data_IF_581601271824
#
_entry.id   IF_581601271824
#
_cell.length_a   1.000
_cell.length_b   1.000
_cell.length_c   1.000
_cell.angle_alpha   90.00
_cell.angle_beta   90.00
_cell.angle_gamma   90.00
#
_symmetry.space_group_name_H-M   'P 1'
#
loop_
_entity.id
_entity.type
_entity.pdbx_description
1 polymer ?
#
# COMPACT_ATOMS: atom_id res chain seq x y z
N UNK A 1 4.09 23.27 -11.05
CA UNK A 1 3.70 21.73 -10.95
C UNK A 1 3.91 20.86 -10.79
N UNK A 2 4.40 19.55 -10.11
CA UNK A 2 5.05 18.43 -9.99
C UNK A 2 4.09 17.70 -10.87
N UNK A 3 5.19 16.88 -11.96
CA UNK A 3 4.39 16.09 -12.90
C UNK A 3 4.35 14.69 -12.06
N UNK A 4 3.21 13.98 -11.97
CA UNK A 4 2.50 12.66 -11.27
C UNK A 4 2.24 12.16 -12.58
N UNK A 5 2.76 10.84 -12.73
CA UNK A 5 2.41 10.31 -13.53
C UNK A 5 1.00 9.22 -13.53
N UNK A 6 0.24 9.31 -13.84
CA UNK A 6 -1.86 9.12 -13.68
C UNK A 6 -2.04 7.79 -14.46
N UNK A 7 -2.07 6.66 -14.18
CA UNK A 7 -2.72 6.03 -15.06
C UNK A 7 -4.09 5.79 -14.89
N UNK A 8 -4.67 5.06 -16.39
CA UNK A 8 -5.85 4.72 -16.13
C UNK A 8 -6.50 3.81 -14.93
N UNK A 9 -7.59 3.77 -14.36
CA UNK A 9 -8.16 3.24 -13.56
C UNK A 9 -9.44 2.21 -14.14
N UNK A 10 -8.82 0.70 -14.27
CA UNK A 10 -9.97 -0.01 -15.23
C UNK A 10 -10.58 -0.70 -13.65
N UNK A 11 -11.95 -0.46 -12.56
CA UNK A 11 -12.27 -0.69 -11.63
C UNK A 11 -13.59 -1.59 -12.17
N UNK A 12 -13.84 -2.78 -11.78
CA UNK A 12 -15.00 -3.91 -12.06
C UNK A 12 -14.95 -4.85 -10.79
N UNK A 13 -16.66 -4.74 -10.56
CA UNK A 13 -17.44 -5.73 -9.57
C UNK A 13 -17.93 -7.04 -10.47
N UNK A 14 -17.10 -7.99 -10.47
CA UNK A 14 -16.88 -9.00 -11.13
C UNK A 14 -18.32 -9.77 -10.83
N UNK A 15 -18.78 -9.98 -9.41
CA UNK A 15 -19.66 -10.52 -9.28
C UNK A 15 -21.19 -9.47 -8.22
N UNK A 16 -21.18 -8.63 -8.95
CA UNK A 16 -22.08 -7.46 -8.36
C UNK A 16 -23.66 -8.08 -7.59
N UNK A 17 -24.09 -9.56 -7.61
CA UNK A 17 -24.63 -10.07 -7.12
C UNK A 17 -24.86 -10.93 -5.77
N UNK A 18 -23.21 -10.90 -5.61
CA UNK A 18 -23.02 -11.22 -4.06
C UNK A 18 -22.95 -10.52 -3.39
N UNK A 19 -23.20 -10.95 -2.05
CA UNK A 19 -23.26 -9.96 -1.00
C UNK A 19 -22.39 -8.76 -0.91
N UNK A 20 -20.95 -9.61 -0.91
CA UNK A 20 -19.71 -8.28 -0.86
C UNK A 20 -19.93 -7.49 -1.96
N UNK A 21 -20.21 -7.58 -3.16
CA UNK A 21 -20.11 -6.73 -4.61
C UNK A 21 -21.38 -6.63 -4.25
N UNK A 22 -22.60 -6.01 -3.56
CA UNK A 22 -23.52 -5.49 -3.22
C UNK A 22 -23.24 -4.49 -2.26
N UNK A 23 -22.35 -4.93 -1.37
CA UNK A 23 -21.69 -3.71 -0.25
C UNK A 23 -20.62 -2.93 -1.04
N UNK A 24 -20.05 -3.35 -1.96
CA UNK A 24 -19.42 -2.19 -2.49
C UNK A 24 -20.08 -1.72 -3.81
N UNK A 25 -20.78 -1.43 -4.17
CA UNK A 25 -21.55 -0.90 -4.86
C UNK A 25 -22.51 0.07 -3.82
N UNK A 26 -23.44 -0.54 -3.13
CA UNK A 26 -24.02 0.30 -2.07
C UNK A 26 -23.57 1.26 -0.71
N UNK A 27 -22.31 0.29 -0.64
CA UNK A 27 -22.12 1.32 0.91
C UNK A 27 -20.24 2.11 0.84
N UNK A 28 -19.75 0.97 0.20
CA UNK A 28 -18.03 1.72 -0.47
C UNK A 28 -18.49 2.68 -1.55
N UNK A 29 -19.43 2.92 -2.27
CA UNK A 29 -19.28 3.75 -3.31
C UNK A 29 -19.18 3.49 -4.69
N UNK A 30 -18.89 2.08 -4.95
CA UNK A 30 -19.16 1.42 -5.65
C UNK A 30 -17.39 1.60 -6.74
N UNK A 31 -17.60 1.53 -8.30
CA UNK A 31 -16.54 2.11 -9.33
C UNK A 31 -16.23 3.73 -9.06
N UNK A 32 -16.88 4.49 -8.83
CA UNK A 32 -16.87 5.94 -9.14
C UNK A 32 -16.42 6.42 -7.92
N UNK A 33 -16.42 5.68 -6.23
CA UNK A 33 -15.55 6.23 -5.75
C UNK A 33 -13.97 5.75 -5.32
N UNK A 34 -14.26 4.35 -5.93
CA UNK A 34 -12.86 4.08 -5.60
C UNK A 34 -11.76 4.76 -6.96
N UNK A 35 -12.46 4.66 -8.15
CA UNK A 35 -11.55 5.58 -8.92
C UNK A 35 -11.04 6.80 -8.49
N UNK A 36 -11.66 7.75 -7.78
CA UNK A 36 -11.67 8.83 -7.48
C UNK A 36 -10.48 8.79 -6.08
N UNK A 37 -10.91 7.94 -5.72
CA UNK A 37 -9.45 7.30 -4.04
C UNK A 37 -8.56 6.92 -4.85
N UNK A 38 -8.04 6.03 -5.72
CA UNK A 38 -6.86 5.72 -6.27
C UNK A 38 -6.37 6.66 -7.10
N UNK A 39 -6.92 7.79 -7.51
CA UNK A 39 -6.36 9.03 -8.02
C UNK A 39 -5.55 9.77 -6.60
N UNK A 40 -6.47 10.18 -5.28
CA UNK A 40 -5.71 10.51 -4.55
C UNK A 40 -4.53 9.86 -3.94
N UNK A 41 -4.95 8.22 -3.72
CA UNK A 41 -3.71 7.84 -3.29
C UNK A 41 -2.71 7.69 -3.76
N UNK A 42 -2.70 7.70 -5.54
CA UNK A 42 -1.19 7.65 -6.39
C UNK A 42 -0.06 8.67 -5.95
N UNK A 43 -1.26 10.07 -5.82
CA UNK A 43 -0.64 11.30 -5.58
C UNK A 43 -0.16 11.55 -4.00
N UNK A 44 -0.42 10.59 -3.03
CA UNK A 44 0.05 10.46 -1.59
C UNK A 44 1.32 9.78 -1.93
N UNK A 45 0.84 8.48 -2.29
CA UNK A 45 1.89 7.76 -2.47
C UNK A 45 3.34 8.70 -2.95
N UNK A 46 3.20 8.86 -4.18
CA UNK A 46 4.18 9.43 -5.18
C UNK A 46 4.80 10.73 -4.30
N UNK A 47 4.09 11.60 -3.76
CA UNK A 47 4.52 12.84 -3.15
C UNK A 47 4.88 13.02 -2.08
N UNK A 48 4.09 12.53 -1.11
CA UNK A 48 4.09 12.27 0.34
C UNK A 48 5.03 11.15 0.81
N UNK A 49 4.79 9.84 0.72
CA UNK A 49 5.52 8.59 1.01
C UNK A 49 6.83 8.57 0.62
N UNK A 50 6.40 8.54 -0.66
CA UNK A 50 8.28 8.04 -1.55
C UNK A 50 8.86 9.65 -2.29
N UNK A 51 8.14 10.68 -1.72
CA UNK A 51 8.85 11.70 -2.41
C UNK A 51 9.15 12.08 -3.72
N UNK A 52 8.74 11.44 -4.83
CA UNK A 52 9.15 10.91 -6.09
C UNK A 52 8.34 12.50 -6.63
N UNK A 53 9.02 13.61 -6.87
CA UNK A 53 8.97 14.80 -7.60
C UNK A 53 9.21 14.60 -8.98
N UNK A 54 10.26 13.89 -9.58
CA UNK A 54 10.79 13.42 -10.69
C UNK A 54 10.37 12.23 -11.05
N UNK A 55 9.37 12.41 -12.75
CA UNK A 55 8.93 11.48 -13.25
C UNK A 55 9.83 10.33 -13.38
N UNK A 56 11.16 10.44 -13.71
CA UNK A 56 11.87 9.31 -14.07
C UNK A 56 12.42 8.82 -12.99
N UNK A 57 11.91 8.91 -11.94
CA UNK A 57 12.52 8.15 -10.17
C UNK A 57 11.19 7.42 -9.88
N UNK A 58 9.59 7.52 -10.53
CA UNK A 58 9.10 6.90 -9.91
C UNK A 58 8.91 5.76 -10.56
N UNK A 59 8.01 5.08 -9.91
CA UNK A 59 7.71 3.53 -10.57
C UNK A 59 6.78 3.65 -11.65
N UNK A 60 7.08 3.24 -13.06
CA UNK A 60 5.84 3.21 -13.89
C UNK A 60 5.36 1.76 -13.85
N UNK A 61 4.28 2.03 -13.90
CA UNK A 61 2.96 0.64 -13.95
C UNK A 61 3.27 0.12 -14.98
N UNK A 62 4.15 -1.79 -15.32
CA UNK A 62 3.97 -2.03 -16.66
C UNK A 62 2.55 -1.82 -17.80
N UNK A 63 1.40 -1.64 -17.23
CA UNK A 63 0.78 -1.14 -18.60
C UNK A 63 0.42 0.01 -17.89
N UNK A 64 -0.29 0.87 -19.08
CA UNK A 64 -0.58 2.52 -18.86
C UNK A 64 -2.24 1.99 -18.09
N UNK A 65 -2.66 1.04 -17.35
CA UNK A 65 -3.78 0.69 -16.64
C UNK A 65 -3.37 0.00 -14.97
N UNK A 66 -4.04 0.30 -13.93
CA UNK A 66 -4.40 -0.35 -13.00
C UNK A 66 -5.43 -1.23 -13.29
N UNK A 67 -5.79 -2.26 -13.01
CA UNK A 67 -6.70 -3.32 -12.55
C UNK A 67 -7.50 -3.65 -11.21
N UNK A 68 -8.56 -3.28 -10.80
CA UNK A 68 -9.00 -3.73 -9.54
C UNK A 68 -10.12 -4.24 -9.73
N UNK A 69 -10.51 -5.69 -9.43
CA UNK A 69 -11.47 -6.70 -9.38
C UNK A 69 -11.77 -6.94 -7.78
N UNK A 70 -12.96 -6.70 -7.76
CA UNK A 70 -13.97 -7.07 -6.80
C UNK A 70 -14.22 -8.08 -6.79
N UNK A 71 -14.12 -9.62 -6.47
CA UNK A 71 -14.21 -10.78 -7.11
C UNK A 71 -14.43 -12.10 -5.86
N UNK A 72 -15.64 -12.87 -6.27
CA UNK A 72 -15.68 -13.80 -4.86
C UNK A 72 -14.35 -14.96 -4.56
N UNK A 73 -13.86 -15.09 -3.82
CA UNK A 73 -12.02 -15.89 -2.91
C UNK A 73 -12.06 -16.11 -1.86
N UNK A 74 -12.04 -16.64 -1.27
CA UNK A 74 -11.31 -17.19 0.09
C UNK A 74 -10.30 -16.75 0.22
N UNK A 75 -9.42 -16.55 1.33
CA UNK A 75 -8.29 -16.41 1.96
C UNK A 75 -8.11 -14.69 1.95
N UNK A 76 -7.27 -14.47 1.60
CA UNK A 76 -6.34 -12.64 1.90
C UNK A 76 -7.91 -11.47 1.85
N UNK A 77 -7.99 -10.54 2.31
CA UNK A 77 -8.84 -9.57 2.10
C UNK A 77 -8.59 -8.46 0.86
N UNK A 78 -7.78 -8.37 0.48
CA UNK A 78 -6.84 -8.26 -0.95
C UNK A 78 -5.68 -9.12 -1.42
N UNK A 79 -5.07 -8.82 -2.42
CA UNK A 79 -4.05 -9.15 -3.03
C UNK A 79 -3.84 -8.40 -4.23
N UNK A 80 -2.49 -7.62 -4.23
CA UNK A 80 -1.83 -7.37 -5.34
C UNK A 80 -1.13 -7.96 -6.23
N UNK A 81 -0.46 -7.58 -7.14
CA UNK A 81 0.28 -8.09 -8.01
C UNK A 81 1.26 -7.53 -8.79
N UNK A 82 2.44 -7.72 -9.48
CA UNK A 82 3.03 -7.19 -10.02
C UNK A 82 2.49 -6.70 -11.29
N UNK A 83 1.95 -7.06 -11.72
CA UNK A 83 1.07 -6.74 -13.20
C UNK A 83 -0.05 -5.48 -13.30
N UNK A 84 -0.25 -4.72 -12.10
CA UNK A 84 -0.78 -3.88 -12.08
C UNK A 84 -2.45 -4.32 -11.39
N UNK A 85 -2.36 -5.49 -11.10
CA UNK A 85 -3.35 -6.04 -10.21
C UNK A 85 -3.71 -5.44 -9.09
N UNK A 86 -5.32 -5.54 -8.29
CA UNK A 86 -5.63 -5.69 -6.90
C UNK A 86 -6.85 -6.19 -7.60
N UNK A 87 -6.98 -8.01 -6.34
CA UNK A 87 -7.91 -8.39 -6.34
C UNK A 87 -8.30 -8.56 -5.09
N UNK A 88 -9.69 -8.00 -4.41
CA UNK A 88 -10.35 -7.36 -3.48
C UNK A 88 -11.48 -8.78 -3.30
N UNK A 89 -11.86 -9.15 -2.31
CA UNK A 89 -12.27 -10.31 -1.77
C UNK A 89 -13.93 -9.83 -1.47
N UNK A 90 -14.34 -10.85 -2.41
CA UNK A 90 -16.04 -10.10 -2.32
C UNK A 90 -16.29 -10.65 -0.19
N UNK A 91 -16.16 -12.02 -0.37
CA UNK A 91 -16.84 -12.76 1.14
C UNK A 91 -16.34 -11.91 2.00
N UNK A 92 -14.76 -11.46 1.67
CA UNK A 92 -14.12 -10.50 3.01
C UNK A 92 -15.46 -9.20 3.33
N UNK A 93 -15.18 -8.70 1.86
CA UNK A 93 -16.28 -7.18 1.90
C UNK A 93 -17.92 -7.88 2.52
N UNK A 94 -17.95 -9.21 2.74
CA UNK A 94 -19.52 -9.74 3.27
C UNK A 94 -19.28 -9.56 4.86
N UNK A 95 -18.43 -10.28 5.24
CA UNK A 95 -17.74 -10.45 6.30
C UNK A 95 -17.45 -9.53 7.23
N UNK A 96 -17.12 -8.34 7.07
CA UNK A 96 -16.96 -7.46 7.32
C UNK A 96 -17.65 -6.70 8.48
N UNK A 97 -17.48 -6.28 9.64
CA UNK A 97 -18.36 -5.48 10.77
C UNK A 97 -17.35 -4.28 11.01
N UNK A 98 -18.29 -3.44 10.55
CA UNK A 98 -17.63 -1.93 11.07
C UNK A 98 -18.04 -0.83 9.70
N UNK A 99 -16.84 -0.12 9.71
CA UNK A 99 -17.02 1.18 8.39
C UNK A 99 -16.44 0.62 7.56
N UNK A 100 -17.03 -0.74 6.77
CA UNK A 100 -16.58 -0.88 5.74
C UNK A 100 -16.00 -0.02 4.32
N UNK A 101 -16.77 0.94 5.01
CA UNK A 101 -16.17 2.61 3.45
C UNK A 101 -14.70 2.51 4.10
N UNK A 102 -14.56 2.86 5.22
CA UNK A 102 -12.81 3.13 6.02
C UNK A 102 -12.24 1.85 5.86
N UNK A 103 -12.83 0.61 6.22
CA UNK A 103 -12.11 -0.24 6.07
C UNK A 103 -11.27 -0.70 4.10
N UNK A 104 -12.10 -0.25 3.63
CA UNK A 104 -11.58 -0.59 2.11
C UNK A 104 -10.88 0.80 1.77
N UNK A 105 -11.38 1.70 2.54
CA UNK A 105 -10.08 3.08 1.87
C UNK A 105 -8.82 2.60 2.63
N UNK A 106 -8.86 2.22 3.22
CA UNK A 106 -7.69 1.68 4.22
C UNK A 106 -6.61 0.11 3.72
N UNK A 107 -7.37 -0.69 2.82
CA UNK A 107 -7.34 -1.64 2.34
C UNK A 107 -6.56 -1.35 0.99
N UNK A 108 -7.18 -0.47 0.10
CA UNK A 108 -6.94 0.45 -1.08
C UNK A 108 -5.33 1.34 -0.72
N UNK A 109 -5.15 1.39 0.57
CA UNK A 109 -3.93 2.59 0.66
C UNK A 109 -3.06 1.60 0.62
N UNK A 110 -2.64 0.49 1.24
CA UNK A 110 -2.24 -0.76 1.51
C UNK A 110 -1.83 -1.20 0.10
N UNK A 111 -2.69 -1.60 -0.44
CA UNK A 111 -2.53 -2.47 -1.99
C UNK A 111 -1.85 -1.90 -3.27
N UNK A 112 -2.58 -0.67 -3.12
CA UNK A 112 -1.94 -0.14 -3.97
C UNK A 112 -0.37 0.67 -3.84
N UNK A 113 0.05 0.55 -2.35
CA UNK A 113 1.06 0.99 -2.44
C UNK A 113 2.33 0.11 -2.83
N UNK A 114 1.86 -0.99 -2.97
CA UNK A 114 2.53 -2.80 -3.60
C UNK A 114 2.93 -2.00 -4.93
N UNK A 115 1.74 -1.45 -5.55
CA UNK A 115 1.97 -1.53 -7.16
C UNK A 115 3.25 -0.08 -7.56
N UNK A 116 3.72 0.97 -6.59
CA UNK A 116 4.60 2.11 -6.57
C UNK A 116 6.01 1.67 -5.80
N UNK A 117 5.79 0.84 -5.32
CA UNK A 117 6.93 0.61 -4.03
C UNK A 117 8.40 0.05 -4.85
N UNK A 118 9.58 0.28 -4.82
CA UNK A 118 10.44 -0.65 -5.51
C UNK A 118 10.73 -1.72 -4.08
N UNK A 119 10.91 -2.71 -4.37
CA UNK A 119 10.75 -4.22 -3.28
C UNK A 119 12.45 -5.39 -3.93
N UNK A 120 13.78 -5.04 -4.38
CA UNK A 120 14.63 -5.23 -5.04
C UNK A 120 14.11 -5.63 -6.49
N UNK A 121 14.83 -6.36 -6.93
CA UNK A 121 15.50 -7.13 -8.51
C UNK A 121 14.99 -8.49 -8.02
N UNK A 122 14.99 -9.44 -9.03
CA UNK A 122 14.36 -10.80 -8.82
C UNK A 122 15.49 -11.80 -8.13
N UNK A 123 16.81 -11.36 -8.19
CA UNK A 123 17.49 -12.28 -7.92
C UNK A 123 17.92 -11.58 -6.19
N UNK A 124 17.24 -10.93 -5.96
CA UNK A 124 17.43 -10.15 -4.40
C UNK A 124 16.20 -9.54 -3.49
N UNK A 125 15.01 -10.41 -4.12
CA UNK A 125 13.88 -9.62 -3.40
C UNK A 125 14.50 -9.16 -2.17
N UNK A 126 13.42 -8.13 -1.50
CA UNK A 126 13.17 -7.63 0.24
C UNK A 126 12.58 -8.74 0.43
N UNK A 127 12.69 -8.78 1.84
CA UNK A 127 11.54 -9.84 2.51
C UNK A 127 10.08 -9.08 2.61
N UNK A 128 9.34 -10.83 2.74
CA UNK A 128 7.77 -9.59 2.63
C UNK A 128 7.64 -8.73 4.47
N UNK A 129 8.46 -8.81 5.11
CA UNK A 129 7.95 -7.96 6.37
C UNK A 129 8.06 -6.68 6.26
N UNK A 130 9.12 -6.34 5.45
CA UNK A 130 9.71 -4.80 4.71
C UNK A 130 8.61 -4.35 3.58
N UNK A 131 8.24 -5.30 2.94
CA UNK A 131 7.16 -5.10 1.54
C UNK A 131 5.96 -4.39 2.42
N UNK A 132 5.29 -5.34 3.15
CA UNK A 132 4.36 -4.91 3.82
C UNK A 132 4.52 -4.12 5.10
N UNK A 133 5.51 -4.03 5.44
CA UNK A 133 5.66 -2.90 6.45
C UNK A 133 5.44 -1.14 5.59
N UNK A 134 6.30 -1.51 4.20
CA UNK A 134 5.87 -0.16 3.82
C UNK A 134 4.61 0.47 3.15
N UNK A 135 3.82 -0.58 3.05
CA UNK A 135 2.33 -0.69 2.67
C UNK A 135 1.45 -0.45 4.23
N UNK A 136 1.47 -0.75 5.06
CA UNK A 136 1.66 -0.72 6.47
C UNK A 136 1.52 0.59 7.00
N UNK A 137 3.02 1.19 6.28
CA UNK A 137 3.61 2.55 6.75
C UNK A 137 2.23 3.77 5.92
N UNK A 138 1.80 3.11 4.87
CA UNK A 138 1.52 4.24 4.06
C UNK A 138 -0.15 4.33 4.71
N UNK A 139 -0.57 3.04 5.69
CA UNK A 139 -2.17 3.05 5.87
C UNK A 139 -1.71 4.55 7.42
N UNK A 140 -0.72 4.11 7.69
CA UNK A 140 -0.44 5.09 9.32
C UNK A 140 0.24 6.36 8.71
N UNK A 141 0.69 6.55 7.79
CA UNK A 141 0.93 8.08 7.57
C UNK A 141 -0.25 8.72 6.87
N UNK A 142 -1.21 7.87 6.21
CA UNK A 142 -2.46 8.45 5.30
C UNK A 142 -3.54 8.77 6.65
N UNK A 143 -2.98 8.25 7.94
CA UNK A 143 -4.24 8.14 9.46
C UNK A 143 -5.23 6.90 8.97
N UNK A 144 -5.28 5.68 8.68
CA UNK A 144 -6.06 5.00 7.95
C UNK A 144 -5.99 3.47 8.56
N UNK A 145 -5.44 3.57 10.18
CA UNK A 145 -4.72 2.27 10.38
C UNK A 145 -5.70 2.00 11.21
N UNK A 146 -6.13 0.97 11.60
CA UNK A 146 -7.10 -0.21 12.45
C UNK A 146 -7.05 0.44 14.09
N UNK A 147 -8.01 0.27 14.90
CA UNK A 147 -7.75 0.64 16.49
C UNK A 147 -6.46 -0.49 17.07
N UNK A 148 -6.55 -1.80 16.23
CA UNK A 148 -5.26 -2.40 16.67
C UNK A 148 -4.22 -2.72 16.46
N UNK A 149 -3.85 -1.73 15.56
CA UNK A 149 -2.53 -1.43 15.32
C UNK A 149 -1.18 -1.06 16.12
N UNK A 150 -0.02 -1.98 16.15
CA UNK A 150 0.91 -1.98 17.35
C UNK A 150 1.10 -0.33 17.23
N UNK A 151 1.55 -0.17 18.74
CA UNK A 151 1.56 1.01 19.47
C UNK A 151 2.89 1.78 19.31
N UNK A 152 3.62 2.51 19.13
CA UNK A 152 4.72 3.30 18.96
C UNK A 152 5.48 2.52 19.89
N UNK A 153 6.99 2.05 19.93
CA UNK A 153 7.74 1.50 21.02
C UNK A 153 7.70 -0.39 21.50
N UNK A 154 5.94 -0.73 21.04
CA UNK A 154 5.83 -1.94 21.15
C UNK A 154 6.54 -2.93 20.32
N UNK A 155 6.40 -4.25 20.37
CA UNK A 155 7.33 -5.49 19.96
C UNK A 155 8.59 -5.40 20.83
N UNK A 156 9.19 -7.44 20.31
CA UNK A 156 10.08 -7.19 20.77
C UNK A 156 10.91 -7.65 19.41
N UNK A 157 10.85 -7.20 18.26
CA UNK A 157 11.55 -6.98 17.14
C UNK A 157 10.67 -6.23 16.12
N UNK A 158 11.56 -5.42 15.45
CA UNK A 158 11.08 -4.40 14.23
C UNK A 158 10.25 -5.27 13.25
N UNK A 159 10.83 -6.41 12.72
CA UNK A 159 10.10 -7.41 11.86
C UNK A 159 9.16 -8.29 12.24
N UNK A 160 8.49 -8.08 13.50
CA UNK A 160 7.61 -9.33 13.97
C UNK A 160 6.92 -9.87 13.51
N UNK A 161 6.33 -8.23 12.76
CA UNK A 161 4.57 -8.16 12.29
C UNK A 161 4.64 -6.98 11.22
N UNK A 162 3.53 -6.96 10.49
CA UNK A 162 3.69 -5.42 9.35
C UNK A 162 3.39 -4.50 10.33
N UNK A 163 2.84 -4.27 11.30
CA UNK A 163 2.32 -2.64 11.92
C UNK A 163 3.55 -2.39 12.88
N UNK A 164 4.28 -3.46 13.19
CA UNK A 164 5.29 -3.25 14.32
C UNK A 164 6.60 -3.02 12.82
N UNK A 165 6.48 -3.21 11.81
CA UNK A 165 7.53 -2.87 10.72
C UNK A 165 7.18 -1.39 10.59
N UNK A 166 5.70 -1.16 10.15
CA UNK A 166 5.41 0.39 10.09
C UNK A 166 5.96 1.69 11.25
N UNK A 167 5.77 1.00 12.36
CA UNK A 167 5.93 1.65 13.69
C UNK A 167 7.68 1.66 13.72
N UNK A 168 8.30 0.87 13.26
CA UNK A 168 9.56 1.05 13.24
C UNK A 168 10.08 2.45 11.96
N UNK A 169 9.16 1.77 10.97
CA UNK A 169 9.71 3.10 9.80
C UNK A 169 9.16 4.43 10.25
N UNK A 170 8.20 4.37 11.20
CA UNK A 170 7.52 6.07 11.76
C UNK A 170 8.87 6.01 12.48
N UNK A 171 9.40 5.35 13.53
CA UNK A 171 10.83 5.86 14.19
C UNK A 171 11.50 6.18 13.42
N UNK A 172 12.18 5.42 12.80
CA UNK A 172 13.16 5.89 11.45
C UNK A 172 12.99 6.93 10.93
N UNK A 173 11.84 7.37 10.30
CA UNK A 173 11.36 8.74 9.98
C UNK A 173 11.54 9.75 11.06
N UNK A 174 11.41 9.70 12.65
CA UNK A 174 11.49 10.80 13.62
C UNK A 174 12.88 11.01 13.56
N UNK A 175 14.12 10.11 12.87
CA UNK A 175 15.16 10.24 13.17
C UNK A 175 15.53 10.63 11.84
N UNK A 176 15.68 10.43 10.39
CA UNK A 176 15.76 10.90 9.72
C UNK A 176 14.42 11.36 8.85
N UNK A 177 13.49 12.59 8.35
CA UNK A 177 13.00 12.94 7.86
C UNK A 177 12.71 12.27 6.45
N UNK A 178 11.93 11.73 5.92
CA UNK A 178 11.42 11.26 4.41
C UNK A 178 12.11 9.98 4.62
N UNK A 179 12.47 9.21 5.30
CA UNK A 179 13.31 7.84 5.60
C UNK A 179 13.06 7.15 4.52
N UNK A 180 11.69 6.19 4.71
CA UNK A 180 10.91 5.39 3.90
C UNK A 180 10.72 6.20 2.33
N UNK A 181 10.79 7.32 1.94
CA UNK A 181 11.42 7.94 0.16
C UNK A 181 12.56 7.10 0.27
N UNK A 182 13.65 7.79 0.94
CA UNK A 182 14.90 7.64 0.70
C UNK A 182 15.04 5.94 0.88
N UNK A 183 14.25 4.96 1.76
CA UNK A 183 14.78 3.69 1.63
C UNK A 183 14.05 2.90 0.40
N UNK A 184 12.79 3.16 -0.13
CA UNK A 184 12.20 3.08 -1.21
C UNK A 184 13.24 3.34 -2.61
N UNK A 185 14.16 4.41 -2.58
CA UNK A 185 14.60 4.29 -3.44
C UNK A 185 15.91 3.85 -3.37
N UNK A 186 16.50 3.21 -2.50
CA UNK A 186 17.42 2.26 -2.41
C UNK A 186 17.06 0.61 -2.80
N UNK A 187 16.09 0.77 -2.78
CA UNK A 187 15.53 -0.89 -2.95
C UNK A 187 15.09 -0.80 -4.61
N UNK A 188 15.57 0.16 -5.48
CA UNK A 188 15.32 -0.25 -6.81
C UNK A 188 15.70 -1.23 -7.54
N UNK A 189 16.80 -1.50 -6.83
CA UNK A 189 17.59 -2.39 -7.47
C UNK A 189 18.01 -3.68 -6.34
N UNK A 190 18.16 -3.42 -5.05
CA UNK A 190 18.36 -4.51 -4.22
C UNK A 190 18.33 -4.25 -2.88
N UNK A 191 17.57 -4.84 -2.15
CA UNK A 191 17.36 -4.95 -0.57
C UNK A 191 18.73 -4.89 -0.16
N UNK A 192 18.77 -3.90 0.91
CA UNK A 192 20.18 -4.00 1.65
C UNK A 192 19.60 -3.69 3.20
N UNK A 193 19.69 -4.70 4.53
CA UNK A 193 19.49 -4.64 5.43
C UNK A 193 20.22 -2.76 6.29
N UNK A 194 21.55 -3.13 5.78
CA UNK A 194 22.06 -1.97 6.37
C UNK A 194 21.80 -0.80 6.00
N UNK A 195 21.60 -0.44 4.81
CA UNK A 195 20.16 0.91 4.70
C UNK A 195 19.47 1.66 5.70
N UNK A 196 18.89 0.87 6.80
CA UNK A 196 18.74 1.33 7.80
C UNK A 196 19.68 2.33 8.23
N UNK A 197 20.90 2.15 9.09
CA UNK A 197 21.91 2.29 9.35
C UNK A 197 22.69 3.32 8.67
N UNK A 198 22.42 3.47 7.58
CA UNK A 198 23.26 4.12 6.59
C UNK A 198 22.49 4.96 6.26
N UNK A 199 21.28 4.87 6.22
CA UNK A 199 20.13 6.33 6.51
C UNK A 199 20.15 7.02 7.60
N UNK A 200 19.87 6.39 8.73
CA UNK A 200 19.68 6.72 10.15
C UNK A 200 20.77 7.29 11.04
N UNK A 201 21.99 6.44 10.26
CA UNK A 201 23.36 6.92 11.44
C UNK A 201 23.25 6.11 12.46
N UNK A 202 22.18 5.04 12.73
CA UNK A 202 22.07 4.28 14.02
C UNK A 202 22.22 2.64 14.08
N UNK A 203 22.74 2.82 14.78
CA UNK A 203 23.55 0.95 14.73
C UNK A 203 22.37 0.04 14.40
#
# INVERSE_FOLDING_TARGET
>A
SYAIYMPKYDVVNVDPKSPGGIKFDKIIGGVPYTKELLGKINKFVVLTLFQQTNPEEQRKHEKDTVHISIKDFIGAEAVSYMNNKINVSAVYLDGYRGDLKWEFTSLMYHEFTHLLAWYGNQASPSPSAVQEGIADYAILKANYFPPAFAKPGSGDKWDQGYDFTARFYEYCDSITPGFVAKFNKKMKDTFNVNSFKEITGKP
#
